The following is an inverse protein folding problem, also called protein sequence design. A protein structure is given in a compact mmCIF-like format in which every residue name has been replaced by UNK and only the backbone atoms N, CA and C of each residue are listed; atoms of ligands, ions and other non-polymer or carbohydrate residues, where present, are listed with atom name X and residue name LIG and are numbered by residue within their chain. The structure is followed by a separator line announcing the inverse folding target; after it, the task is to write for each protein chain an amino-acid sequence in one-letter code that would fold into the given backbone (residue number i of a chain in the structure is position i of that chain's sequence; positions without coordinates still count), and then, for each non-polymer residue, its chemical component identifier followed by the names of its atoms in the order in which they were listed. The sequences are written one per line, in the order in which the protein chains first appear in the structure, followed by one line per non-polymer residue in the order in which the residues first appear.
data_IF_162762985515
#
_entry.id   IF_162762985515
#
_cell.length_a   1.000
_cell.length_b   1.000
_cell.length_c   1.000
_cell.angle_alpha   90.00
_cell.angle_beta   90.00
_cell.angle_gamma   90.00
#
_symmetry.space_group_name_H-M   'P 1'
#
loop_
_entity.id
_entity.type
_entity.pdbx_description
1 polymer ?
#
# COMPACT_ATOMS: atom_id res chain seq x y z
N UNK A 1 6.32 8.76 -25.18
CA UNK A 1 6.02 8.34 -24.31
C UNK A 1 5.59 9.43 -23.11
N UNK A 2 4.47 8.60 -22.48
CA UNK A 2 4.19 10.03 -21.40
C UNK A 2 5.54 9.75 -20.31
N UNK A 3 5.94 11.00 -19.69
CA UNK A 3 6.93 11.30 -18.80
C UNK A 3 6.30 10.56 -17.73
N UNK A 4 7.42 9.75 -16.75
CA UNK A 4 7.15 9.46 -15.46
C UNK A 4 6.59 10.32 -14.68
N UNK A 5 6.14 10.19 -13.25
CA UNK A 5 5.47 11.49 -12.66
C UNK A 5 6.67 11.60 -12.02
N UNK A 6 6.82 12.77 -11.20
CA UNK A 6 8.12 13.16 -10.36
C UNK A 6 8.06 12.35 -9.05
N UNK A 7 6.86 11.87 -8.54
CA UNK A 7 6.87 10.66 -7.71
C UNK A 7 7.75 9.18 -7.94
N UNK A 8 7.78 9.25 -9.24
CA UNK A 8 8.61 7.99 -9.47
C UNK A 8 10.15 7.99 -9.13
N UNK A 9 10.77 6.61 -8.79
CA UNK A 9 12.07 6.62 -8.69
C UNK A 9 12.24 5.32 -9.95
N UNK A 10 13.68 5.11 -10.04
CA UNK A 10 14.29 3.63 -10.49
C UNK A 10 13.71 2.69 -10.03
N UNK A 11 13.96 1.49 -10.86
CA UNK A 11 14.28 0.33 -10.34
C UNK A 11 14.89 -0.37 -9.18
N UNK A 12 16.18 0.11 -9.96
CA UNK A 12 17.47 0.25 -8.88
C UNK A 12 17.10 0.51 -7.20
N UNK A 13 16.85 2.16 -7.28
CA UNK A 13 16.77 2.71 -6.17
C UNK A 13 14.93 1.97 -5.41
N UNK A 14 14.21 1.22 -5.90
CA UNK A 14 12.80 0.86 -5.65
C UNK A 14 13.70 -0.71 -4.93
N UNK A 15 14.53 -1.21 -5.72
CA UNK A 15 15.12 -2.52 -4.86
C UNK A 15 16.17 -2.16 -3.48
N UNK A 16 16.55 -1.03 -4.23
CA UNK A 16 17.41 -0.74 -2.87
C UNK A 16 16.64 -0.65 -1.52
N UNK A 17 15.77 0.07 -1.16
CA UNK A 17 14.74 0.16 -0.54
C UNK A 17 14.25 -1.30 0.11
N UNK A 18 13.77 -1.85 -0.60
CA UNK A 18 13.21 -3.38 -0.81
C UNK A 18 14.57 -4.12 0.06
N UNK A 19 15.32 -4.27 -0.53
CA UNK A 19 16.04 -5.04 0.64
C UNK A 19 16.62 -4.33 1.78
N UNK A 20 16.90 -3.34 1.71
CA UNK A 20 16.99 -2.46 3.21
C UNK A 20 16.01 -2.85 3.92
N UNK A 21 14.78 -3.08 3.57
CA UNK A 21 13.12 -3.21 4.44
C UNK A 21 13.72 -4.89 4.69
N UNK A 22 13.58 -6.10 3.76
CA UNK A 22 14.17 -7.57 3.99
C UNK A 22 15.53 -7.34 4.92
N UNK A 23 16.25 -6.88 4.77
CA UNK A 23 17.61 -7.10 5.97
C UNK A 23 17.22 -6.57 7.02
N UNK A 24 16.69 -5.74 7.42
CA UNK A 24 15.94 -5.01 8.54
C UNK A 24 14.24 -5.24 9.30
N UNK A 25 13.65 -4.57 8.62
CA UNK A 25 12.03 -5.25 9.50
C UNK A 25 11.58 -6.62 9.17
N UNK A 26 11.39 -7.17 7.99
CA UNK A 26 11.62 -8.59 8.08
C UNK A 26 12.48 -9.50 8.86
N UNK A 27 13.49 -9.45 9.31
CA UNK A 27 14.04 -9.83 10.41
C UNK A 27 13.79 -9.56 11.73
N UNK A 28 13.51 -8.79 11.95
CA UNK A 28 12.88 -8.48 13.18
C UNK A 28 11.43 -9.01 13.34
N UNK A 29 10.38 -9.21 12.76
CA UNK A 29 9.18 -9.64 12.60
C UNK A 29 9.78 -11.20 12.52
N UNK A 30 10.43 -11.59 11.74
CA UNK A 30 10.37 -13.41 11.42
C UNK A 30 10.90 -13.57 12.71
N UNK A 31 11.51 -12.69 13.75
CA UNK A 31 12.87 -13.16 14.93
C UNK A 31 11.38 -13.03 16.00
N UNK A 32 10.73 -12.36 15.99
CA UNK A 32 9.52 -12.38 17.06
C UNK A 32 8.13 -13.23 16.38
N UNK A 33 7.76 -13.27 15.75
CA UNK A 33 6.72 -13.80 15.31
C UNK A 33 7.00 -15.74 14.51
N UNK A 34 7.95 -15.93 14.56
CA UNK A 34 8.54 -17.19 14.29
C UNK A 34 8.52 -17.34 12.67
N UNK A 35 7.51 -16.76 11.43
CA UNK A 35 7.46 -17.04 10.22
C UNK A 35 7.60 -15.63 9.52
N UNK A 36 7.82 -16.20 8.07
CA UNK A 36 8.16 -14.66 7.20
C UNK A 36 7.13 -14.32 7.07
N UNK A 37 6.93 -12.69 7.29
CA UNK A 37 5.26 -11.65 7.16
C UNK A 37 5.74 -11.31 5.78
N UNK A 38 4.40 -11.29 5.00
CA UNK A 38 4.03 -10.63 4.01
C UNK A 38 4.88 -9.27 3.30
N UNK A 39 5.49 -9.14 2.79
CA UNK A 39 6.08 -6.98 2.50
C UNK A 39 5.76 -6.69 1.13
N UNK A 40 5.17 -7.60 0.34
CA UNK A 40 4.46 -7.18 -1.27
C UNK A 40 3.09 -7.53 -1.04
N UNK A 41 2.41 -6.74 -1.81
CA UNK A 41 1.41 -6.53 -2.11
C UNK A 41 0.89 -6.19 -3.87
N UNK A 42 -0.28 -6.84 -4.25
CA UNK A 42 -0.26 -7.41 -5.76
C UNK A 42 -1.78 -6.79 -5.79
N UNK A 43 -1.82 -5.40 -7.10
CA UNK A 43 -3.36 -5.07 -7.25
C UNK A 43 -3.63 -5.09 -8.33
N UNK A 44 -4.68 -5.49 -9.66
CA UNK A 44 -4.54 -5.27 -11.02
C UNK A 44 -4.55 -3.58 -11.36
N UNK A 45 -4.43 -3.39 -12.34
CA UNK A 45 -4.22 -1.79 -12.13
C UNK A 45 -5.86 -1.22 -12.14
N UNK A 46 -6.55 -1.98 -13.14
CA UNK A 46 -8.34 -1.70 -12.76
C UNK A 46 -8.61 -1.65 -11.76
N UNK A 47 -8.16 -2.68 -10.70
CA UNK A 47 -9.25 -2.35 -9.05
C UNK A 47 -8.70 -1.09 -8.73
N UNK A 48 -7.35 -0.78 -8.73
CA UNK A 48 -6.55 0.35 -8.53
C UNK A 48 -7.53 1.80 -9.00
N UNK A 49 -7.54 1.30 -9.92
CA UNK A 49 -8.33 2.74 -10.89
C UNK A 49 -9.93 2.55 -10.53
N UNK A 50 -10.76 1.73 -10.64
CA UNK A 50 -11.32 1.66 -9.89
C UNK A 50 -11.99 2.15 -8.24
N UNK A 51 -10.91 1.83 -7.75
CA UNK A 51 -10.75 2.40 -5.91
C UNK A 51 -10.80 3.94 -6.23
N UNK A 52 -9.82 4.50 -6.86
CA UNK A 52 -9.40 6.18 -6.92
C UNK A 52 -10.28 6.52 -7.57
N UNK A 53 -11.60 5.80 -8.32
CA UNK A 53 -12.84 6.32 -9.47
C UNK A 53 -13.70 6.32 -8.11
N UNK A 54 -14.02 5.77 -7.09
CA UNK A 54 -14.86 5.72 -6.44
C UNK A 54 -14.56 6.76 -5.27
N UNK A 55 -12.84 6.71 -4.74
CA UNK A 55 -12.95 7.78 -3.86
C UNK A 55 -13.16 9.49 -4.28
N UNK A 56 -13.06 9.59 -5.62
CA UNK A 56 -13.16 10.94 -6.17
C UNK A 56 -14.59 11.51 -6.51
N UNK A 57 -15.05 10.20 -6.93
CA UNK A 57 -16.93 10.65 -6.93
C UNK A 57 -17.40 10.88 -5.43
N UNK A 58 -17.49 9.89 -4.38
CA UNK A 58 -17.90 10.34 -3.15
C UNK A 58 -17.19 11.33 -2.62
N UNK A 59 -16.01 12.03 -2.56
CA UNK A 59 -15.04 13.14 -2.20
C UNK A 59 -16.17 14.28 -2.86
N UNK A 60 -16.44 14.30 -4.12
CA UNK A 60 -16.63 15.02 -5.23
C UNK A 60 -18.13 15.37 -4.64
N UNK A 61 -18.74 14.67 -4.43
CA UNK A 61 -20.52 14.76 -3.70
C UNK A 61 -20.27 15.42 -2.63
N UNK A 62 -19.03 15.29 -1.78
CA UNK A 62 -18.70 15.82 -0.40
C UNK A 62 -18.31 17.52 -0.63
N UNK A 63 -18.27 18.25 -1.75
CA UNK A 63 -17.47 19.48 -2.11
C UNK A 63 -16.09 19.24 -2.12
N UNK A 64 -15.55 18.31 -1.86
CA UNK A 64 -13.81 18.17 -1.65
C UNK A 64 -13.38 18.04 -3.26
N UNK A 65 -12.75 18.75 -3.74
CA UNK A 65 -11.77 18.83 -5.12
C UNK A 65 -10.35 18.44 -5.78
N UNK A 66 -9.86 17.85 -4.10
CA UNK A 66 -8.51 17.63 -4.33
C UNK A 66 -8.24 16.16 -3.93
N UNK A 67 -8.96 14.93 -3.52
CA UNK A 67 -9.40 14.17 -2.33
C UNK A 67 -7.83 13.28 -2.28
N UNK A 68 -7.21 12.95 -1.51
CA UNK A 68 -5.97 11.93 -1.56
C UNK A 68 -6.43 10.55 -0.66
N UNK A 69 -5.08 9.64 -0.79
CA UNK A 69 -5.37 8.22 -0.03
C UNK A 69 -4.16 8.75 0.38
N UNK A 70 -4.04 7.90 1.59
CA UNK A 70 -3.28 7.39 2.66
C UNK A 70 -3.43 6.06 2.59
N UNK A 71 -1.33 5.41 2.93
CA UNK A 71 -1.57 3.74 3.14
C UNK A 71 -0.90 3.78 4.28
N UNK A 72 -2.03 2.90 5.16
CA UNK A 72 -1.63 2.51 6.43
C UNK A 72 -0.86 0.81 5.94
N UNK A 73 -0.02 0.73 6.47
CA UNK A 73 0.66 -0.19 7.16
C UNK A 73 -0.17 -1.35 8.65
N UNK A 74 -0.56 -2.39 8.27
CA UNK A 74 -1.83 -2.84 9.19
C UNK A 74 -1.54 -4.81 9.02
N UNK A 75 -2.36 -5.09 10.15
CA UNK A 75 -1.75 -6.85 10.06
C UNK A 75 -3.51 -7.52 10.52
N UNK A 76 -3.89 -8.25 9.64
CA UNK A 76 -4.99 -9.14 10.31
C UNK A 76 -4.84 -9.74 11.74
N UNK A 77 -5.46 -10.48 12.43
CA UNK A 77 -5.25 -10.57 13.89
C UNK A 77 -5.88 -11.87 14.06
N UNK A 78 -6.60 -12.67 13.06
CA UNK A 78 -7.41 -14.18 12.78
C UNK A 78 -6.54 -15.49 12.69
N UNK A 79 -6.95 -15.92 13.53
CA UNK A 79 -6.02 -17.19 13.67
C UNK A 79 -4.24 -17.57 13.95
N UNK A 80 -4.10 -18.95 13.27
CA UNK A 80 -2.65 -18.97 13.41
C UNK A 80 -1.73 -18.48 12.50
N UNK A 81 -2.13 -17.56 11.43
CA UNK A 81 -1.47 -16.63 10.63
C UNK A 81 -1.49 -14.72 10.50
N UNK A 82 -1.26 -14.07 11.76
CA UNK A 82 -1.19 -12.62 11.68
C UNK A 82 -0.48 -12.94 10.57
N UNK A 83 -0.88 -11.92 9.88
CA UNK A 83 -0.19 -11.65 8.06
C UNK A 83 -0.10 -10.32 8.34
N UNK A 84 0.97 -9.37 7.77
CA UNK A 84 0.67 -8.34 7.51
C UNK A 84 -0.14 -7.41 6.21
N UNK A 85 -0.92 -6.82 6.22
CA UNK A 85 -1.62 -6.25 5.02
C UNK A 85 -1.26 -4.59 4.86
N UNK A 86 -2.01 -4.04 4.06
CA UNK A 86 -2.21 -2.43 3.75
C UNK A 86 -3.67 -1.78 3.82
N UNK A 87 -3.77 -0.73 4.36
CA UNK A 87 -4.98 -0.04 4.10
C UNK A 87 -5.15 1.10 3.25
N UNK A 88 -5.51 1.21 2.32
CA UNK A 88 -5.54 2.51 1.38
C UNK A 88 -6.88 3.11 1.43
N UNK A 89 -6.48 4.20 2.89
CA UNK A 89 -8.12 4.99 3.55
C UNK A 89 -8.13 6.36 2.42
N UNK A 90 -9.08 7.09 2.01
CA UNK A 90 -9.35 8.40 1.34
C UNK A 90 -9.10 9.47 2.66
N UNK A 91 -8.83 10.72 2.31
CA UNK A 91 -8.32 11.79 2.98
C UNK A 91 -8.83 13.28 2.13
N UNK A 92 -9.34 14.03 2.93
CA UNK A 92 -9.99 15.13 3.09
C UNK A 92 -9.08 16.23 1.97
N UNK A 93 -8.03 15.68 1.68
CA UNK A 93 -7.18 16.31 0.56
C UNK A 93 -6.42 16.10 0.03
N UNK A 94 -5.42 15.74 -0.79
CA UNK A 94 -4.42 15.38 -1.39
C UNK A 94 -2.46 15.52 -0.62
N UNK A 95 -3.35 16.63 0.45
CA UNK A 95 -1.73 17.26 1.60
C UNK A 95 -1.07 16.23 1.97
N UNK A 96 0.00 16.08 2.53
CA UNK A 96 0.70 14.89 3.48
C UNK A 96 -0.06 15.10 4.94
N UNK A 97 -0.70 16.18 5.10
CA UNK A 97 -1.11 16.55 6.56
C UNK A 97 -2.77 16.18 6.93
N UNK A 98 -2.88 16.15 5.60
CA UNK A 98 -4.86 15.87 5.91
C UNK A 98 -5.09 14.89 6.44
N UNK A 99 -6.93 15.20 6.90
CA UNK A 99 -7.64 14.21 8.11
C UNK A 99 -7.78 13.12 6.77
N UNK A 100 -7.87 11.93 7.10
CA UNK A 100 -8.74 10.78 6.45
C UNK A 100 -10.09 11.24 6.39
N UNK A 101 -10.72 10.44 5.17
CA UNK A 101 -12.18 10.76 5.45
C UNK A 101 -13.04 10.12 5.64
N UNK A 102 -13.08 9.20 6.88
CA UNK A 102 -13.90 8.06 7.16
C UNK A 102 -15.23 7.97 6.94
N UNK A 103 -15.83 8.82 5.97
CA UNK A 103 -17.17 9.01 5.72
C UNK A 103 -16.89 7.98 4.51
N UNK A 104 -15.71 7.48 3.58
CA UNK A 104 -15.61 7.08 2.83
C UNK A 104 -14.70 5.63 2.68
N UNK A 105 -15.64 4.55 2.35
CA UNK A 105 -14.74 3.28 2.59
C UNK A 105 -13.59 3.14 2.00
N UNK A 106 -12.79 2.19 3.19
CA UNK A 106 -11.15 2.22 3.19
C UNK A 106 -11.47 1.00 2.37
N UNK A 107 -9.83 0.41 1.16
CA UNK A 107 -9.81 -0.68 0.82
C UNK A 107 -8.64 -1.23 1.17
N UNK A 108 -8.64 -2.49 1.35
CA UNK A 108 -8.07 -3.60 2.45
C UNK A 108 -7.39 -5.02 1.41
N UNK A 109 -8.20 -5.08 0.39
CA UNK A 109 -8.82 -6.57 -0.44
C UNK A 109 -7.47 -6.77 -1.28
N UNK A 110 -6.34 -5.91 -1.24
CA UNK A 110 -4.75 -6.75 -2.16
C UNK A 110 -4.35 -8.06 -1.21
N UNK A 111 -3.47 -9.10 -2.24
CA UNK A 111 -3.51 -10.27 -2.02
C UNK A 111 -1.94 -10.15 -1.70
N UNK A 112 -1.34 -10.36 -0.93
CA UNK A 112 0.36 -10.76 -0.56
C UNK A 112 0.85 -11.97 -0.30
N UNK A 113 1.83 -12.89 -0.73
CA UNK A 113 2.13 -14.12 -0.45
C UNK A 113 3.39 -13.90 0.82
N UNK A 114 3.15 -15.18 1.36
CA UNK A 114 4.29 -16.08 1.84
C UNK A 114 5.01 -16.88 1.87
N UNK A 115 5.84 -17.17 1.55
CA UNK A 115 7.10 -16.14 1.50
C UNK A 115 6.82 -14.52 0.63
N UNK A 116 7.20 -13.44 0.74
CA UNK A 116 7.27 -12.82 0.10
C UNK A 116 7.94 -12.99 -1.18
N UNK A 117 7.59 -12.05 -2.26
CA UNK A 117 8.38 -12.09 -3.68
C UNK A 117 9.71 -11.23 -3.57
N UNK A 118 10.16 -11.41 -3.62
CA UNK A 118 11.74 -10.40 -4.04
C UNK A 118 11.88 -9.41 -4.97
N UNK A 119 11.57 -8.22 -4.79
CA UNK A 119 11.57 -7.09 -5.51
C UNK A 119 12.99 -7.05 -6.47
N UNK A 120 13.33 -7.59 -7.70
CA UNK A 120 13.81 -7.96 -8.35
C UNK A 120 13.65 -7.65 -9.96
N UNK A 121 14.15 -6.12 -10.13
CA UNK A 121 14.07 -5.36 -11.58
C UNK A 121 15.28 -5.84 -12.61
N UNK A 122 15.46 -7.25 -12.35
CA UNK A 122 16.29 -8.13 -13.24
C UNK A 122 16.03 -9.30 -13.92
N UNK A 123 14.23 -9.58 -13.54
CA UNK A 123 13.52 -11.14 -13.55
C UNK A 123 12.66 -10.56 -14.68
#
# INVERSE_FOLDING_TARGET
MPNPPSSCITPQEGKTLCDQWTNTRAQYIKNAEGYDDSCEFNMSVADLQAYLDYVVAESTAQGITNPGVRIYFAAYNQGNQPKATLVMAPTMSGDPGADNNYSIQPANRQVGRIPPRAYNPGQ
#
